data_IF_118696840588
#
_entry.id   IF_118696840588
#
_cell.length_a   1.000
_cell.length_b   1.000
_cell.length_c   1.000
_cell.angle_alpha   90.00
_cell.angle_beta   90.00
_cell.angle_gamma   90.00
#
_symmetry.space_group_name_H-M   'P 1'
#
loop_
_entity.id
_entity.type
_entity.pdbx_description
1 polymer ?
#
# COMPACT_ATOMS: atom_id res chain seq x y z
N UNK A 1 -2.86 -3.63 47.16
CA UNK A 1 -3.45 -4.44 46.17
C UNK A 1 -3.04 -4.51 44.95
N UNK A 2 -2.32 -4.85 44.31
CA UNK A 2 -1.97 -4.56 43.60
C UNK A 2 -3.21 -5.44 42.13
N UNK A 3 -4.11 -4.92 41.80
CA UNK A 3 -4.99 -4.98 40.94
C UNK A 3 -4.28 -5.15 39.50
N UNK A 4 -4.06 -6.28 38.90
CA UNK A 4 -4.08 -6.16 37.16
C UNK A 4 -5.37 -5.87 36.53
N UNK A 5 -5.38 -4.66 36.07
CA UNK A 5 -6.48 -4.25 35.18
C UNK A 5 -6.73 -5.00 34.10
N UNK A 6 -8.22 -5.03 33.77
CA UNK A 6 -8.71 -6.53 32.95
C UNK A 6 -8.44 -5.53 31.79
N UNK A 7 -8.13 -6.23 30.54
CA UNK A 7 -7.33 -6.39 29.15
C UNK A 7 -8.26 -6.97 28.14
N UNK A 8 -8.86 -6.29 27.06
CA UNK A 8 -10.27 -6.45 26.31
C UNK A 8 -9.40 -6.61 25.34
N UNK A 9 -9.90 -7.38 24.20
CA UNK A 9 -9.50 -7.37 22.53
C UNK A 9 -10.71 -7.31 22.21
N UNK A 10 -10.49 -6.42 20.72
CA UNK A 10 -11.40 -5.78 19.76
C UNK A 10 -10.93 -6.67 18.60
N UNK A 11 -11.69 -7.45 17.69
CA UNK A 11 -10.82 -7.65 16.28
C UNK A 11 -11.76 -7.10 14.93
N UNK A 12 -11.32 -6.14 14.04
CA UNK A 12 -11.56 -6.03 13.18
C UNK A 12 -11.29 -6.54 11.81
N UNK A 13 -12.56 -7.37 10.71
CA UNK A 13 -11.29 -7.57 9.57
C UNK A 13 -11.96 -6.87 8.51
N UNK A 14 -10.99 -6.68 7.45
CA UNK A 14 -10.39 -6.37 6.15
C UNK A 14 -9.97 -6.98 5.25
N UNK A 15 -10.36 -6.40 4.25
CA UNK A 15 -10.35 -7.26 2.66
C UNK A 15 -9.91 -6.07 1.74
N UNK A 16 -9.26 -6.28 0.85
CA UNK A 16 -9.16 -5.57 -0.66
C UNK A 16 -10.71 -5.47 -0.81
N UNK A 17 -10.83 -4.11 -1.14
CA UNK A 17 -11.87 -3.77 -2.34
C UNK A 17 -11.57 -4.50 -3.82
N UNK A 18 -12.53 -5.16 -4.20
CA UNK A 18 -12.29 -5.87 -5.30
C UNK A 18 -12.28 -5.32 -6.99
N UNK A 19 -11.40 -4.76 -7.24
CA UNK A 19 -10.74 -3.97 -8.55
C UNK A 19 -10.35 -4.61 -9.65
N UNK A 20 -11.32 -5.82 -9.41
CA UNK A 20 -10.68 -6.64 -11.05
C UNK A 20 -11.54 -5.43 -12.35
N UNK A 21 -12.01 -4.28 -12.35
CA UNK A 21 -12.68 -3.69 -13.01
C UNK A 21 -11.31 -2.88 -13.81
N UNK A 22 -9.98 -3.17 -13.26
CA UNK A 22 -8.92 -1.82 -13.83
C UNK A 22 -7.80 -2.56 -14.18
N UNK A 23 -7.45 -3.19 -13.27
CA UNK A 23 -5.73 -4.26 -12.64
C UNK A 23 -5.52 -4.61 -14.46
N UNK A 24 -6.15 -5.29 -15.30
CA UNK A 24 -5.81 -5.83 -16.34
C UNK A 24 -5.99 -5.21 -17.98
N UNK A 25 -6.42 -3.87 -17.82
CA UNK A 25 -6.73 -3.21 -19.26
C UNK A 25 -6.91 -2.06 -19.48
N UNK A 26 -6.08 -0.74 -18.17
CA UNK A 26 -6.11 0.43 -18.78
C UNK A 26 -5.16 0.87 -19.39
N UNK A 27 -3.88 -0.17 -19.78
CA UNK A 27 -3.88 0.38 -20.94
C UNK A 27 -4.65 0.34 -21.88
N UNK A 28 -5.23 1.16 -22.76
CA UNK A 28 -6.11 0.82 -24.09
C UNK A 28 -5.30 0.31 -24.88
N UNK A 29 -5.88 -1.12 -25.27
CA UNK A 29 -5.04 -1.49 -26.27
C UNK A 29 -5.37 -0.84 -27.59
N UNK A 30 -4.56 0.71 -27.61
CA UNK A 30 -4.34 0.97 -28.65
C UNK A 30 -3.55 0.41 -30.09
N UNK A 31 -4.91 -0.33 -30.64
CA UNK A 31 -4.53 -0.69 -32.03
C UNK A 31 -3.84 0.42 -33.01
N UNK A 32 -2.93 0.95 -32.67
CA UNK A 32 -2.58 1.58 -34.03
C UNK A 32 -2.16 0.25 -34.98
N UNK A 33 -3.15 0.56 -35.84
CA UNK A 33 -3.03 0.33 -37.18
C UNK A 33 -1.79 0.18 -37.82
N UNK A 34 -0.81 -1.03 -38.04
CA UNK A 34 0.25 -1.00 -38.97
C UNK A 34 1.29 -0.57 -38.85
N UNK A 35 2.28 0.03 -37.95
CA UNK A 35 3.51 -0.26 -38.31
C UNK A 35 4.26 -1.09 -36.85
N UNK A 36 5.20 -2.29 -36.98
CA UNK A 36 5.40 -3.28 -36.62
C UNK A 36 6.37 -2.86 -35.42
N UNK A 37 6.90 -1.83 -35.50
CA UNK A 37 7.99 -1.04 -34.80
C UNK A 37 8.08 -0.31 -33.51
N UNK A 38 6.65 0.13 -33.64
CA UNK A 38 6.41 0.77 -32.15
C UNK A 38 5.99 -0.19 -30.63
N UNK A 39 5.98 -1.55 -30.74
CA UNK A 39 5.12 -2.05 -29.62
C UNK A 39 6.79 -2.37 -27.92
N UNK A 40 8.01 -1.20 -28.60
CA UNK A 40 8.67 -2.02 -27.47
C UNK A 40 9.25 0.04 -26.77
N UNK A 41 8.67 0.70 -26.75
CA UNK A 41 8.91 1.93 -26.12
C UNK A 41 8.14 2.65 -25.02
N UNK A 42 6.74 1.55 -24.58
CA UNK A 42 6.22 2.98 -24.08
C UNK A 42 4.88 2.06 -22.85
N UNK A 43 5.21 0.58 -22.94
CA UNK A 43 4.46 -0.36 -21.87
C UNK A 43 5.24 -0.65 -21.07
N UNK A 44 6.60 -0.47 -21.04
CA UNK A 44 7.18 -1.08 -19.38
C UNK A 44 7.01 0.00 -18.53
N UNK A 45 6.91 1.27 -18.29
CA UNK A 45 6.95 2.23 -17.18
C UNK A 45 5.45 2.79 -16.91
N UNK A 46 4.38 1.65 -17.13
CA UNK A 46 2.72 2.17 -17.11
C UNK A 46 2.14 1.50 -16.55
N UNK A 47 2.27 -0.05 -16.78
CA UNK A 47 1.39 -0.91 -16.14
C UNK A 47 1.56 -0.87 -14.27
N UNK A 48 2.55 -0.57 -14.28
CA UNK A 48 2.82 -0.08 -12.62
C UNK A 48 2.71 1.02 -12.22
N UNK A 49 2.11 1.44 -12.38
CA UNK A 49 0.59 2.75 -11.72
C UNK A 49 -0.30 2.13 -11.10
N UNK A 50 -0.91 0.78 -11.76
CA UNK A 50 -2.03 0.28 -11.33
C UNK A 50 -1.48 -0.25 -10.08
N UNK A 51 -1.81 -0.24 -8.71
CA UNK A 51 -0.77 -0.59 -7.60
C UNK A 51 -1.63 -2.39 -7.24
N UNK A 52 -1.17 -3.10 -7.50
CA UNK A 52 -1.50 -3.89 -6.73
C UNK A 52 -1.19 -4.00 -5.37
N UNK A 53 -2.22 -4.16 -4.85
CA UNK A 53 -2.03 -3.95 -3.03
C UNK A 53 -2.04 -5.40 -2.50
N UNK A 54 -0.98 -5.72 -2.20
CA UNK A 54 -0.59 -6.67 -1.40
C UNK A 54 -1.22 -6.72 -0.36
N UNK A 55 -1.68 -7.64 0.81
CA UNK A 55 -2.31 -8.00 1.71
C UNK A 55 -0.87 -7.75 2.95
N UNK A 56 0.50 -7.93 2.90
CA UNK A 56 1.28 -7.40 3.44
C UNK A 56 1.83 -6.47 3.64
N UNK A 57 1.68 -4.99 2.30
CA UNK A 57 1.53 -3.85 2.84
C UNK A 57 0.62 -3.15 3.44
N UNK A 58 -0.79 -4.13 3.53
CA UNK A 58 -1.48 -3.07 4.43
C UNK A 58 -1.32 -3.80 6.06
N UNK A 59 -0.70 -4.71 5.98
CA UNK A 59 0.12 -5.01 8.07
C UNK A 59 0.89 -3.95 8.03
N UNK A 60 2.04 -3.60 7.29
CA UNK A 60 2.60 -2.75 7.79
C UNK A 60 2.11 -1.17 8.01
N UNK A 61 1.40 -0.90 6.64
CA UNK A 61 0.65 0.17 6.90
C UNK A 61 -0.18 0.57 8.12
N UNK A 62 -1.05 -0.30 8.40
CA UNK A 62 -1.90 -0.21 9.80
C UNK A 62 -0.93 0.26 11.17
N UNK A 63 0.69 -0.06 11.21
CA UNK A 63 1.25 -0.08 11.82
C UNK A 63 2.33 1.41 11.60
N UNK A 64 1.50 1.84 10.55
CA UNK A 64 2.67 3.11 10.45
C UNK A 64 2.60 4.44 11.07
N UNK A 65 3.65 5.26 11.79
CA UNK A 65 3.58 6.24 12.09
C UNK A 65 2.39 6.99 12.02
N UNK A 66 2.42 7.67 10.69
CA UNK A 66 0.83 8.47 10.54
C UNK A 66 -0.79 8.06 11.04
N UNK A 67 -0.46 6.24 10.51
CA UNK A 67 -2.24 6.10 10.97
C UNK A 67 -2.33 6.12 12.40
N UNK A 68 -1.24 5.54 13.53
CA UNK A 68 -1.35 5.67 14.79
C UNK A 68 -1.33 6.93 15.02
N UNK A 69 -0.49 8.03 14.53
CA UNK A 69 -0.87 9.33 15.21
C UNK A 69 -2.09 10.03 15.06
N UNK A 70 -2.39 9.79 13.86
CA UNK A 70 -4.25 10.47 13.08
C UNK A 70 -4.94 9.37 14.36
N UNK A 71 -4.72 8.56 14.29
CA UNK A 71 -5.83 7.79 15.94
C UNK A 71 -5.78 8.38 17.09
N UNK A 72 -4.29 8.45 17.63
CA UNK A 72 -4.42 8.83 19.04
C UNK A 72 -5.36 10.26 19.12
N UNK A 73 -4.63 11.05 17.88
CA UNK A 73 -5.48 12.58 17.93
C UNK A 73 -6.80 12.56 17.24
N UNK A 74 -7.48 11.90 16.73
CA UNK A 74 -8.41 11.09 16.78
C UNK A 74 -9.32 10.97 17.86
N UNK A 75 -9.20 10.08 18.55
CA UNK A 75 -9.43 9.66 20.27
C UNK A 75 -8.95 10.43 20.81
N UNK A 76 -8.55 11.03 20.74
CA UNK A 76 -7.81 11.97 22.42
C UNK A 76 -6.74 11.01 23.10
N UNK A 77 -6.40 10.14 22.74
CA UNK A 77 -5.86 8.95 23.81
C UNK A 77 -4.72 9.55 24.11
N UNK A 78 -4.10 9.23 25.39
CA UNK A 78 -3.00 9.47 26.23
C UNK A 78 -1.90 8.70 26.19
N UNK A 79 -1.64 8.30 24.91
CA UNK A 79 -0.32 7.27 24.61
C UNK A 79 0.60 7.77 23.52
N UNK A 80 1.09 7.36 23.12
CA UNK A 80 2.68 7.09 22.46
C UNK A 80 1.98 6.44 21.24
N UNK A 81 2.78 6.77 20.19
CA UNK A 81 2.66 5.61 18.85
C UNK A 81 3.20 4.52 19.01
N UNK A 82 4.05 4.44 19.74
CA UNK A 82 4.81 2.88 20.00
C UNK A 82 3.73 2.43 21.07
N UNK A 83 3.08 3.06 21.83
CA UNK A 83 2.01 2.25 22.83
C UNK A 83 1.12 1.50 22.36
N UNK A 84 0.77 2.50 21.43
CA UNK A 84 -0.80 2.56 20.72
C UNK A 84 -0.33 1.28 19.57
N UNK A 85 0.84 1.00 18.84
CA UNK A 85 1.51 -0.53 18.29
C UNK A 85 1.81 -1.27 19.35
N UNK A 86 2.22 -1.23 20.04
CA UNK A 86 2.80 -2.22 20.81
C UNK A 86 1.32 -3.17 21.41
N UNK A 87 0.00 -2.38 21.35
CA UNK A 87 -1.26 -2.56 21.69
C UNK A 87 -1.95 -3.47 20.63
N UNK A 88 -1.27 -2.94 19.38
CA UNK A 88 -2.60 -3.83 17.91
C UNK A 88 -1.61 -5.19 17.67
N UNK A 89 -2.31 -5.81 16.83
CA UNK A 89 -1.42 -7.35 16.21
C UNK A 89 -2.51 -7.33 15.59
N UNK A 90 -1.79 -8.12 14.15
CA UNK A 90 -2.38 -8.42 12.67
C UNK A 90 -2.52 -9.99 12.64
N UNK A 91 -3.35 -10.52 12.01
CA UNK A 91 -3.22 -11.62 11.69
C UNK A 91 -3.82 -11.98 10.37
N UNK A 92 -3.50 -13.06 9.86
CA UNK A 92 -3.86 -13.32 8.47
C UNK A 92 -4.26 -14.75 8.27
N UNK A 93 -5.32 -15.83 8.00
CA UNK A 93 -5.82 -16.74 8.45
C UNK A 93 -4.69 -17.68 7.66
N UNK A 94 -4.57 -17.53 6.16
CA UNK A 94 -3.51 -18.11 5.43
C UNK A 94 -2.97 -17.24 4.63
N UNK A 95 -1.89 -17.53 4.03
CA UNK A 95 -0.79 -16.48 3.05
C UNK A 95 -1.16 -15.99 2.31
N UNK A 96 -2.46 -17.17 1.42
CA UNK A 96 -3.29 -16.54 0.50
C UNK A 96 -4.63 -15.99 0.52
N UNK A 97 -4.94 -15.90 2.03
CA UNK A 97 -6.05 -15.10 2.28
C UNK A 97 -5.86 -13.25 2.29
N UNK A 98 -6.72 -12.99 1.48
CA UNK A 98 -6.57 -11.63 0.67
C UNK A 98 -6.78 -10.55 2.43
N UNK A 99 -7.84 -11.25 3.64
CA UNK A 99 -8.34 -10.66 4.57
C UNK A 99 -7.17 -10.41 5.51
N UNK A 100 -7.78 -9.72 6.36
CA UNK A 100 -6.73 -9.33 7.35
C UNK A 100 -6.96 -9.10 8.93
N UNK A 101 -7.02 -9.75 9.94
CA UNK A 101 -8.04 -9.48 10.85
C UNK A 101 -6.57 -8.61 11.36
N UNK A 102 -7.29 -7.55 12.33
CA UNK A 102 -6.62 -6.64 13.13
C UNK A 102 -6.89 -6.59 14.55
N UNK A 103 -6.38 -6.72 15.85
CA UNK A 103 -7.01 -7.00 16.71
C UNK A 103 -6.12 -5.85 17.83
N UNK A 104 -7.14 -5.58 18.34
CA UNK A 104 -6.48 -4.17 19.81
C UNK A 104 -6.71 -4.48 20.93
N UNK A 105 -5.82 -4.42 21.78
CA UNK A 105 -5.91 -4.76 23.19
C UNK A 105 -5.72 -3.51 23.96
N UNK A 106 -7.24 -3.29 25.17
CA UNK A 106 -7.05 -2.10 25.38
C UNK A 106 -8.32 -2.20 27.30
N UNK A 107 -8.10 -1.62 28.04
CA UNK A 107 -8.00 -1.56 29.25
C UNK A 107 -9.69 -1.39 29.60
N UNK A 108 -10.37 -0.57 28.21
CA UNK A 108 -11.60 -0.39 28.12
C UNK A 108 -12.16 -1.17 27.24
N UNK A 109 -13.58 -1.99 27.03
CA UNK A 109 -14.20 -2.43 26.16
C UNK A 109 -14.53 -2.04 25.26
N UNK A 110 -15.15 -0.91 24.79
CA UNK A 110 -15.67 0.41 24.08
C UNK A 110 -14.75 1.09 23.17
N UNK A 111 -13.63 1.32 24.17
CA UNK A 111 -12.15 1.52 23.30
C UNK A 111 -11.54 1.15 22.92
N UNK A 112 -12.04 -0.38 22.87
CA UNK A 112 -11.09 -0.95 22.44
C UNK A 112 -11.42 -1.07 20.92
N UNK A 113 -12.74 -1.33 21.27
CA UNK A 113 -13.62 -1.35 19.72
C UNK A 113 -13.55 -0.14 18.67
N UNK A 114 -13.48 1.13 19.51
CA UNK A 114 -12.99 2.43 18.75
C UNK A 114 -11.54 2.51 18.25
N UNK A 115 -10.91 1.75 18.97
CA UNK A 115 -9.38 2.15 18.73
C UNK A 115 -9.64 1.52 17.15
N UNK A 116 -10.03 -0.10 17.43
CA UNK A 116 -10.02 -0.73 16.01
C UNK A 116 -10.69 -0.02 14.94
N UNK A 117 -11.48 -0.01 15.12
CA UNK A 117 -12.89 0.52 14.10
C UNK A 117 -12.02 2.20 13.27
N UNK A 118 -11.75 2.50 14.22
CA UNK A 118 -10.49 4.35 14.30
C UNK A 118 -9.54 3.91 13.23
N UNK A 119 -8.91 2.84 13.84
CA UNK A 119 -7.47 2.16 12.94
C UNK A 119 -8.08 2.12 11.42
N UNK A 120 -9.02 1.59 11.40
CA UNK A 120 -8.91 1.07 9.72
C UNK A 120 -9.42 2.38 8.43
N UNK A 121 -10.49 3.20 9.58
CA UNK A 121 -10.35 4.60 8.76
C UNK A 121 -9.10 5.44 8.70
N UNK A 122 -8.19 5.39 9.73
CA UNK A 122 -7.07 6.19 9.50
C UNK A 122 -6.68 5.56 8.29
N UNK A 123 -5.89 3.73 8.63
CA UNK A 123 -5.63 3.17 7.12
C UNK A 123 -6.64 3.87 6.04
N UNK A 124 -7.80 3.76 5.88
CA UNK A 124 -8.31 3.98 4.72
C UNK A 124 -8.00 5.09 3.98
N UNK A 125 -7.75 6.33 4.69
CA UNK A 125 -7.59 7.51 4.41
C UNK A 125 -5.80 7.56 4.16
N UNK A 126 -5.15 6.79 4.52
CA UNK A 126 -3.35 6.91 4.60
C UNK A 126 -3.16 5.94 2.93
N UNK A 127 -3.71 4.63 2.87
CA UNK A 127 -4.10 4.41 1.28
C UNK A 127 -4.15 5.37 0.43
N UNK A 128 -5.15 5.96 0.37
CA UNK A 128 -6.09 6.83 -0.59
C UNK A 128 -4.95 7.79 -0.65
N UNK A 129 -4.40 8.90 0.64
CA UNK A 129 -3.18 9.68 0.09
C UNK A 129 -1.94 9.50 -0.40
N UNK A 130 -1.44 8.19 -0.20
CA UNK A 130 -0.58 7.60 -1.16
C UNK A 130 -0.60 7.46 -2.48
N UNK A 131 -1.95 6.25 -2.56
CA UNK A 131 -1.91 6.10 -4.20
C UNK A 131 -2.17 8.10 -4.92
N UNK A 132 -3.08 9.03 -4.64
CA UNK A 132 -3.16 9.95 -4.62
C UNK A 132 -1.72 10.71 -4.77
N UNK A 133 -0.77 10.83 -3.98
CA UNK A 133 0.50 11.05 -4.42
C UNK A 133 1.10 10.33 -5.61
N UNK A 134 1.44 9.00 -5.79
CA UNK A 134 1.61 8.03 -6.92
C UNK A 134 0.98 8.66 -8.18
N UNK A 135 0.18 8.90 -8.50
CA UNK A 135 -0.85 9.59 -9.20
C UNK A 135 -0.63 10.80 -9.67
N UNK A 136 -0.57 11.84 -8.88
CA UNK A 136 0.14 12.89 -9.19
C UNK A 136 1.51 13.35 -9.32
N UNK A 137 2.28 12.02 -8.84
CA UNK A 137 4.02 12.18 -9.25
C UNK A 137 3.76 11.16 -10.70
N UNK A 138 2.90 10.38 -11.35
CA UNK A 138 3.14 10.29 -12.76
C UNK A 138 2.38 11.40 -13.42
N UNK A 139 1.52 11.86 -13.38
CA UNK A 139 0.85 12.97 -14.02
C UNK A 139 2.38 14.21 -14.11
N UNK A 140 2.78 14.40 -13.47
CA UNK A 140 4.39 15.59 -13.51
C UNK A 140 5.13 14.83 -14.71
N UNK A 141 5.42 13.67 -14.94
CA UNK A 141 6.36 12.83 -15.39
C UNK A 141 5.76 13.21 -16.76
N UNK A 142 4.54 12.70 -16.85
CA UNK A 142 3.91 12.35 -18.40
C UNK A 142 3.69 14.05 -18.93
N UNK A 143 3.35 15.12 -18.36
CA UNK A 143 3.47 16.43 -18.74
C UNK A 143 4.56 16.77 -19.09
N UNK A 144 5.91 16.35 -18.07
CA UNK A 144 6.88 17.20 -18.81
C UNK A 144 7.30 16.43 -20.05
N UNK A 145 6.71 15.17 -20.02
CA UNK A 145 7.70 13.95 -21.32
C UNK A 145 6.60 14.76 -22.27
N UNK A 146 4.87 15.34 -22.69
CA UNK A 146 3.89 16.12 -23.23
C UNK A 146 4.60 17.21 -23.74
N UNK A 147 5.24 18.14 -22.88
CA UNK A 147 6.03 19.39 -23.40
C UNK A 147 7.24 19.19 -24.09
N UNK A 148 8.09 18.13 -23.76
CA UNK A 148 9.15 17.66 -24.51
C UNK A 148 8.66 17.64 -25.93
N UNK A 149 7.42 16.44 -26.06
CA UNK A 149 7.33 15.81 -27.84
C UNK A 149 6.71 17.25 -28.08
N UNK A 150 5.44 17.80 -27.36
CA UNK A 150 5.21 19.55 -28.65
C UNK A 150 6.23 19.95 -28.96
N UNK A 151 7.55 20.23 -28.49
CA UNK A 151 8.51 20.82 -28.20
C UNK A 151 9.56 20.01 -29.83
N UNK A 152 9.41 18.78 -29.69
CA UNK A 152 10.13 18.23 -31.09
C UNK A 152 9.28 17.96 -32.18
N UNK A 153 7.87 17.84 -32.18
CA UNK A 153 7.00 18.40 -32.95
C UNK A 153 7.22 19.67 -33.59
N UNK A 154 6.76 20.92 -32.83
CA UNK A 154 7.05 21.98 -33.23
C UNK A 154 7.89 22.33 -34.02
N UNK A 155 8.96 21.62 -33.71
CA UNK A 155 10.76 21.34 -34.36
C UNK A 155 10.37 21.03 -36.10
N UNK A 156 9.84 20.44 -35.85
CA UNK A 156 9.17 19.07 -36.84
C UNK A 156 8.61 19.94 -38.30
N UNK A 157 7.73 20.60 -37.66
CA UNK A 157 6.77 21.28 -38.26
C UNK A 157 7.29 22.32 -38.85
N UNK A 158 8.16 22.99 -38.22
CA UNK A 158 9.09 24.20 -38.45
C UNK A 158 9.96 23.90 -39.67
N UNK A 159 10.94 22.71 -39.26
CA UNK A 159 11.46 21.91 -40.40
C UNK A 159 11.00 21.44 -41.54
N UNK A 160 10.12 20.85 -41.43
CA UNK A 160 9.40 20.62 -42.82
C UNK A 160 8.28 21.71 -43.45
N UNK A 161 8.45 22.84 -43.11
CA UNK A 161 8.18 24.02 -43.83
C UNK A 161 8.96 24.54 -44.52
N UNK A 162 9.73 24.76 -43.77
CA UNK A 162 11.56 25.36 -44.10
C UNK A 162 11.63 25.06 -45.19
N UNK A 163 11.56 23.04 -45.08
CA UNK A 163 11.81 22.43 -46.33
C UNK A 163 11.23 22.72 -48.10
N UNK A 164 10.05 22.97 -47.51
CA UNK A 164 8.78 23.23 -48.31
C UNK A 164 8.79 24.82 -49.24
N UNK A 165 9.67 25.67 -48.31
CA UNK A 165 9.97 26.67 -48.68
C UNK A 165 11.17 27.13 -49.62
N UNK A 166 12.08 26.73 -49.26
CA UNK A 166 13.26 26.44 -49.62
C UNK A 166 13.12 25.50 -51.37
N UNK A 167 12.52 24.44 -51.49
CA UNK A 167 11.92 24.36 -52.70
C UNK A 167 11.04 24.68 -53.57
N UNK A 168 10.07 25.57 -52.94
CA UNK A 168 9.49 26.72 -53.85
C UNK A 168 10.29 27.84 -54.36
N UNK A 169 11.44 27.94 -53.97
CA UNK A 169 11.96 28.91 -54.35
C UNK A 169 12.80 28.50 -55.46
N UNK A 170 13.48 27.24 -55.85
CA UNK A 170 14.34 26.15 -56.69
C UNK A 170 13.57 26.13 -58.00
N UNK A 171 14.27 26.85 -59.25
CA UNK A 171 13.43 26.33 -60.13
C UNK A 171 13.27 24.40 -60.32
N UNK A 172 13.04 23.97 -61.62
CA UNK A 172 12.37 22.73 -61.77
C UNK A 172 13.93 21.33 -62.14
N UNK A 173 13.64 21.03 -61.01
CA UNK A 173 15.34 20.15 -60.53
C UNK A 173 15.39 19.03 -61.60
N UNK A 174 16.50 18.39 -61.88
CA UNK A 174 16.58 17.30 -62.79
C UNK A 174 15.75 15.83 -61.89
N UNK A 175 15.82 14.98 -62.78
CA UNK A 175 14.75 13.74 -62.23
C UNK A 175 15.47 13.05 -60.78
N UNK A 176 16.71 13.18 -60.99
CA UNK A 176 17.96 12.29 -59.81
C UNK A 176 17.47 13.58 -58.55
N UNK A 177 17.39 14.56 -58.64
CA UNK A 177 17.12 15.74 -57.23
C UNK A 177 15.91 15.61 -57.07
N UNK A 178 14.83 15.17 -57.56
CA UNK A 178 12.98 15.09 -57.54
C UNK A 178 12.85 13.92 -56.75
N UNK A 179 13.58 12.97 -56.97
CA UNK A 179 13.49 11.33 -56.14
C UNK A 179 14.02 11.80 -54.59
N UNK A 180 15.47 12.54 -54.48
CA UNK A 180 16.02 12.75 -53.10
C UNK A 180 14.89 13.43 -52.23
N UNK A 181 14.52 14.95 -52.95
CA UNK A 181 13.55 15.74 -52.45
C UNK A 181 12.24 15.01 -51.90
N UNK A 182 11.92 14.05 -52.77
CA UNK A 182 10.46 13.19 -51.90
C UNK A 182 10.82 12.50 -51.07
N UNK A 183 12.02 11.35 -50.88
CA UNK A 183 12.44 10.91 -49.73
C UNK A 183 12.36 11.56 -48.46
N UNK A 184 13.33 13.20 -48.80
CA UNK A 184 13.45 13.39 -47.43
C UNK A 184 12.14 14.82 -46.87
N UNK A 185 11.24 15.06 -48.05
CA UNK A 185 9.91 15.27 -47.50
C UNK A 185 8.73 14.35 -47.07
N UNK A 186 8.96 13.03 -47.05
CA UNK A 186 8.22 11.63 -46.47
C UNK A 186 9.11 11.91 -45.46
N UNK A 187 10.28 11.50 -45.27
CA UNK A 187 11.06 11.96 -43.66
C UNK A 187 10.20 12.76 -42.94
N UNK A 188 10.39 14.09 -43.24
CA UNK A 188 9.71 15.19 -42.10
C UNK A 188 8.34 15.00 -42.23
N UNK A 189 7.31 14.15 -43.26
CA UNK A 189 6.24 14.07 -43.23
C UNK A 189 5.86 12.84 -41.76
N UNK A 190 7.04 11.96 -41.96
CA UNK A 190 6.57 10.87 -40.77
C UNK A 190 7.30 11.53 -39.48
N UNK A 191 7.98 12.29 -39.89
CA UNK A 191 8.60 12.79 -38.11
C UNK A 191 7.17 13.83 -37.39
N UNK A 192 6.52 14.92 -38.36
CA UNK A 192 5.50 15.54 -37.92
C UNK A 192 4.34 14.45 -37.20
N UNK A 193 4.50 13.14 -37.93
CA UNK A 193 2.68 12.23 -37.65
C UNK A 193 3.46 11.31 -36.42
N UNK A 194 4.79 11.05 -35.97
CA UNK A 194 5.26 10.27 -35.13
C UNK A 194 5.22 11.33 -34.06
N UNK A 195 5.55 12.51 -33.54
CA UNK A 195 5.05 13.42 -32.85
C UNK A 195 3.96 13.75 -32.83
N UNK A 196 3.28 14.03 -33.44
CA UNK A 196 1.61 13.86 -32.79
C UNK A 196 1.00 12.55 -32.56
N UNK A 197 1.06 11.14 -33.05
CA UNK A 197 0.91 9.88 -32.48
C UNK A 197 1.14 10.23 -30.95
N UNK A 198 2.43 10.52 -30.78
CA UNK A 198 3.03 10.41 -29.51
C UNK A 198 2.39 11.22 -28.50
N UNK A 199 1.92 12.65 -29.09
CA UNK A 199 0.48 13.49 -28.02
C UNK A 199 -0.42 13.41 -27.79
N UNK A 200 -0.82 12.35 -28.97
CA UNK A 200 -2.25 11.77 -28.39
C UNK A 200 -2.18 10.34 -27.61
N UNK A 201 -0.99 9.91 -27.70
CA UNK A 201 -0.68 9.08 -26.51
C UNK A 201 -0.61 9.36 -25.48
N UNK A 202 0.04 10.49 -25.33
CA UNK A 202 0.48 10.83 -23.78
C UNK A 202 -1.00 11.34 -22.97
N UNK A 203 -2.07 12.51 -23.71
CA UNK A 203 -2.76 12.66 -24.06
C UNK A 203 -4.11 11.26 -23.10
N UNK A 204 -3.98 10.34 -23.45
CA UNK A 204 -4.58 9.43 -23.29
C UNK A 204 -4.30 8.92 -22.02
N UNK A 205 -3.09 8.50 -21.94
CA UNK A 205 -2.75 8.22 -21.00
C UNK A 205 -3.26 8.84 -19.38
N UNK A 206 -2.73 10.56 -19.48
CA UNK A 206 -3.39 11.68 -18.79
C UNK A 206 -5.09 11.56 -18.44
N UNK A 207 -5.88 11.36 -19.37
CA UNK A 207 -6.90 10.85 -18.99
C UNK A 207 -7.56 9.97 -18.34
N UNK A 208 -6.65 8.63 -18.88
CA UNK A 208 -6.59 7.45 -17.73
C UNK A 208 -6.28 7.66 -16.00
N UNK A 209 -5.11 8.42 -15.97
CA UNK A 209 -5.22 8.76 -14.96
C UNK A 209 -5.93 9.83 -14.00
N UNK A 210 -6.45 10.46 -14.60
CA UNK A 210 -7.82 11.29 -14.15
C UNK A 210 -8.72 10.47 -13.31
N UNK A 211 -9.15 9.46 -14.43
CA UNK A 211 -9.78 8.26 -14.35
C UNK A 211 -9.52 7.65 -12.77
N UNK A 212 -8.63 7.15 -12.65
CA UNK A 212 -7.90 6.56 -11.75
C UNK A 212 -7.81 7.61 -10.42
N UNK A 213 -7.31 9.13 -10.59
CA UNK A 213 -7.52 9.91 -9.29
C UNK A 213 -8.59 10.14 -9.05
N UNK A 214 -9.86 10.13 -9.81
CA UNK A 214 -11.19 10.25 -9.11
C UNK A 214 -11.89 9.44 -8.47
N UNK A 215 -11.49 7.64 -9.36
CA UNK A 215 -11.65 6.69 -8.52
C UNK A 215 -11.35 6.42 -6.74
N UNK A 216 -9.91 6.71 -7.09
CA UNK A 216 -9.02 6.61 -5.56
C UNK A 216 -10.10 8.12 -4.37
N UNK A 217 -10.56 9.33 -5.22
CA UNK A 217 -10.98 10.03 -4.11
C UNK A 217 -12.17 9.90 -3.86
N UNK A 218 -13.13 8.90 -4.61
CA UNK A 218 -14.32 8.37 -4.04
C UNK A 218 -14.65 7.18 -3.23
N UNK A 219 -13.76 6.16 -3.81
CA UNK A 219 -13.85 4.96 -3.16
C UNK A 219 -12.63 4.38 -2.56
N UNK A 220 -13.42 3.35 -1.49
CA UNK A 220 -12.11 2.93 -0.80
C UNK A 220 -11.42 1.60 -1.44
N UNK A 221 -9.89 1.39 -1.60
CA UNK A 221 -9.35 0.56 -1.59
C UNK A 221 -9.14 -0.35 -0.49
N UNK A 222 -10.01 -0.50 0.30
CA UNK A 222 -9.96 -1.38 1.29
C UNK A 222 -11.77 -1.64 2.06
N UNK A 223 -12.18 -2.66 2.13
CA UNK A 223 -13.05 -2.97 2.79
C UNK A 223 -13.25 -3.41 3.93
N UNK A 224 -14.43 -3.00 4.90
CA UNK A 224 -14.33 -3.22 6.19
C UNK A 224 -15.07 -4.80 6.48
N UNK A 225 -15.30 -5.85 6.08
CA UNK A 225 -15.84 -7.26 6.08
C UNK A 225 -16.74 -7.25 7.49
N UNK A 226 -15.58 -7.12 8.27
CA UNK A 226 -16.67 -7.07 9.95
C UNK A 226 -15.87 -6.44 10.95
N UNK A 227 -16.99 -5.33 11.52
CA UNK A 227 -16.24 -4.19 11.96
C UNK A 227 -15.98 -4.92 13.46
N UNK A 228 -14.88 -4.30 14.41
CA UNK A 228 -14.88 -4.59 15.56
C UNK A 228 -16.22 -4.52 16.75
N UNK A 229 -16.39 -5.16 17.54
CA UNK A 229 -17.57 -5.00 18.69
C UNK A 229 -17.11 -4.90 19.69
N UNK A 230 -17.34 -4.07 20.52
CA UNK A 230 -17.09 -4.13 22.01
C UNK A 230 -16.89 -5.52 22.82
N UNK A 231 -15.82 -6.44 22.97
CA UNK A 231 -15.90 -7.74 23.68
C UNK A 231 -16.71 -7.63 25.50
N UNK A 232 -17.26 -8.81 25.32
CA UNK A 232 -17.97 -9.29 26.95
C UNK A 232 -17.44 -9.44 27.54
N UNK A 233 -15.98 -9.99 27.57
CA UNK A 233 -15.49 -10.61 28.37
C UNK A 233 -13.81 -10.26 28.51
N UNK A 234 -12.89 -9.85 29.83
CA UNK A 234 -11.64 -9.41 29.46
C UNK A 234 -10.95 -10.72 29.01
N UNK A 235 -9.78 -10.69 28.49
CA UNK A 235 -9.04 -11.57 28.19
C UNK A 235 -7.67 -11.94 29.10
N UNK A 236 -7.04 -10.94 29.94
CA UNK A 236 -6.79 -11.19 30.92
C UNK A 236 -6.91 -9.96 32.21
N UNK A 237 -6.60 -10.23 33.39
CA UNK A 237 -6.09 -11.49 33.99
C UNK A 237 -6.64 -13.22 33.84
N UNK A 238 -6.33 -14.00 33.20
CA UNK A 238 -7.11 -15.35 33.41
C UNK A 238 -6.70 -15.88 34.39
N UNK A 239 -7.90 -15.53 35.56
CA UNK A 239 -8.48 -16.39 36.64
C UNK A 239 -8.05 -17.56 36.96
N UNK A 240 -8.25 -18.18 35.90
CA UNK A 240 -8.50 -20.10 36.12
C UNK A 240 -6.98 -20.18 35.94
N UNK A 241 -6.49 -19.63 34.91
CA UNK A 241 -4.93 -20.59 35.19
C UNK A 241 -3.88 -20.00 36.18
N UNK A 242 -4.35 -18.46 36.58
CA UNK A 242 -3.41 -18.35 37.72
C UNK A 242 -3.78 -18.76 39.15
N UNK A 243 -5.30 -19.36 39.22
CA UNK A 243 -5.63 -19.79 40.53
C UNK A 243 -4.74 -21.24 40.06
N UNK A 244 -4.07 -22.06 39.06
CA UNK A 244 -4.36 -23.47 39.17
C UNK A 244 -2.85 -22.73 39.23
N UNK A 245 -1.81 -21.87 38.79
CA UNK A 245 -0.21 -21.58 39.15
C UNK A 245 -0.13 -21.86 40.40
N UNK A 246 -0.66 -21.07 41.32
CA UNK A 246 -1.03 -20.89 42.60
C UNK A 246 -1.25 -22.11 43.46
N UNK A 247 -1.98 -23.12 42.48
CA UNK A 247 -2.31 -24.03 43.72
C UNK A 247 -0.75 -25.21 43.52
N UNK A 248 -0.41 -25.22 42.26
CA UNK A 248 1.17 -25.94 41.73
C UNK A 248 2.07 -25.37 42.83
N UNK A 249 2.21 -24.28 43.20
CA UNK A 249 3.63 -23.47 43.43
C UNK A 249 3.34 -23.37 45.36
N UNK A 250 1.91 -23.52 46.08
CA UNK A 250 1.62 -23.92 47.14
C UNK A 250 2.11 -25.79 47.10
N UNK A 251 1.53 -26.12 46.61
CA UNK A 251 2.13 -27.44 46.71
C UNK A 251 4.13 -27.84 46.66
N UNK A 252 4.50 -27.02 45.53
CA UNK A 252 5.50 -26.97 45.61
C UNK A 252 5.97 -26.62 47.16
N UNK A 253 5.60 -25.54 47.40
CA UNK A 253 6.44 -24.93 48.76
C UNK A 253 6.34 -26.05 49.71
N UNK A 254 5.45 -26.59 49.77
CA UNK A 254 4.45 -27.25 50.82
C UNK A 254 6.11 -28.88 50.89
N UNK A 255 5.75 -29.30 49.98
CA UNK A 255 6.81 -30.45 49.50
C UNK A 255 8.46 -29.69 49.98
N UNK A 256 8.80 -28.90 49.59
CA UNK A 256 9.92 -27.91 49.66
C UNK A 256 10.32 -27.73 51.66
N UNK A 257 9.38 -26.90 52.00
CA UNK A 257 8.84 -26.96 53.39
C UNK A 257 9.69 -27.91 54.52
N UNK A 258 8.67 -29.04 53.82
CA UNK A 258 8.94 -30.51 54.80
C UNK A 258 10.42 -31.03 54.38
N UNK A 259 11.19 -30.85 53.07
CA UNK A 259 12.71 -31.37 53.10
C UNK A 259 13.48 -30.27 53.93
N UNK A 260 13.28 -29.15 53.95
CA UNK A 260 13.59 -28.16 54.44
C UNK A 260 13.77 -28.27 56.17
N UNK A 261 12.70 -28.52 56.55
CA UNK A 261 12.54 -28.84 57.97
C UNK A 261 13.09 -30.41 58.30
N UNK A 262 13.30 -31.23 57.78
CA UNK A 262 14.21 -32.56 58.03
C UNK A 262 15.47 -32.28 57.89
N UNK A 263 15.90 -31.52 57.07
CA UNK A 263 17.22 -30.69 56.65
C UNK A 263 17.80 -30.06 57.86
N UNK A 264 17.11 -29.64 58.38
CA UNK A 264 17.56 -28.47 59.59
C UNK A 264 17.32 -29.68 60.68
N UNK A 265 16.56 -30.77 61.40
CA UNK A 265 16.24 -31.54 62.59
C UNK A 265 17.96 -32.56 62.00
N UNK A 266 18.06 -33.02 61.05
CA UNK A 266 18.97 -33.42 60.99
C UNK A 266 20.51 -33.17 61.40
N UNK A 267 21.29 -33.60 62.77
CA UNK A 267 22.36 -33.22 63.51
C UNK A 267 23.28 -34.06 63.24
N UNK A 268 24.76 -33.59 62.61
CA UNK A 268 25.57 -34.54 62.06
C UNK A 268 26.22 -34.99 63.08
N UNK A 269 25.61 -35.67 63.71
CA UNK A 269 26.33 -36.45 65.04
C UNK A 269 26.14 -37.78 65.89
N UNK A 270 25.66 -38.42 64.48
CA UNK A 270 25.45 -39.99 64.48
C UNK A 270 25.97 -40.50 63.31
N UNK A 271 27.45 -40.47 63.28
CA UNK A 271 28.47 -40.75 62.39
C UNK A 271 29.44 -41.52 63.10
N UNK A 272 29.43 -42.09 64.68
CA UNK A 272 30.81 -43.40 64.99
C UNK A 272 29.37 -44.44 65.21
N UNK A 273 30.57 -45.29 65.05
CA UNK A 273 30.09 -46.94 65.41
C UNK A 273 29.20 -47.73 64.75
N UNK A 274 29.37 -48.55 63.95
CA UNK A 274 29.89 -49.97 63.72
C UNK A 274 30.91 -50.01 62.49
#
# INVERSE_FOLDING_TARGET
MYFIEPEYEASTVIGPAQTDAFTENTSPNYILREDTDYRRLTEENLDEAVINTDTSKYMEMVQSSWVLEETIKKLDLECSPEQLKSMIRTEQKDEKDPNLTIIVSYNDRVMAAKIANTLVQQLQIHIRNLQAEQIDGAYRIIGKQQEIAQAELDQALKDLQTYKLEKAQQSPADSAEEISSQVEEKRLDNAVRRGNDTIDLLNAKMLGLKISRSFVESEDSIIVLSPAVAPESPVKPNKKLNVAIAAVLGLLCSIFGVFLAEYLRQDPLDNETY
#
